data_IF_972605762289
#
_entry.id   IF_972605762289
#
_cell.length_a   1.000
_cell.length_b   1.000
_cell.length_c   1.000
_cell.angle_alpha   90.00
_cell.angle_beta   90.00
_cell.angle_gamma   90.00
#
_symmetry.space_group_name_H-M   'P 1'
#
loop_
_entity.id
_entity.type
_entity.pdbx_description
1 polymer ?
#
# COMPACT_ATOMS: atom_id res chain seq x y z
N UNK A 1 21.42 -13.99 -1.52
CA UNK A 1 19.62 -13.47 -1.82
C UNK A 1 18.68 -13.76 -0.83
N UNK A 2 18.03 -12.57 -1.21
CA UNK A 2 16.54 -12.53 0.25
C UNK A 2 15.86 -13.49 0.57
N UNK A 3 15.53 -13.70 1.67
CA UNK A 3 15.09 -15.30 2.07
C UNK A 3 13.34 -14.62 1.89
N UNK A 4 13.01 -14.21 0.90
CA UNK A 4 11.34 -13.85 0.19
C UNK A 4 10.75 -14.91 0.60
N UNK A 5 11.20 -15.95 0.37
CA UNK A 5 10.34 -16.86 -0.03
C UNK A 5 9.23 -17.28 1.51
N UNK A 6 10.34 -16.90 2.62
CA UNK A 6 10.06 -16.98 4.08
C UNK A 6 8.95 -16.23 4.45
N UNK A 7 9.01 -15.11 3.54
CA UNK A 7 8.66 -13.53 3.98
C UNK A 7 6.72 -14.08 4.14
N UNK A 8 6.21 -13.78 5.08
CA UNK A 8 4.15 -14.04 4.70
C UNK A 8 3.79 -12.96 4.16
N UNK A 9 4.55 -11.55 3.66
CA UNK A 9 3.40 -10.60 3.56
C UNK A 9 3.76 -11.20 1.77
N UNK A 10 4.98 -11.43 1.68
CA UNK A 10 5.30 -11.79 0.25
C UNK A 10 4.82 -12.89 -0.10
N UNK A 11 4.65 -14.21 0.19
CA UNK A 11 3.69 -14.89 -0.20
C UNK A 11 1.93 -14.69 -0.34
N UNK A 12 1.92 -13.64 0.56
CA UNK A 12 0.02 -12.76 -0.13
C UNK A 12 0.23 -12.10 -0.92
N UNK A 13 1.28 -10.99 -1.15
CA UNK A 13 1.95 -10.42 -2.52
C UNK A 13 1.96 -11.70 -4.09
N UNK A 14 2.40 -12.55 -3.55
CA UNK A 14 3.27 -13.72 -4.39
C UNK A 14 1.45 -14.68 -5.47
N UNK A 15 0.62 -14.52 -4.22
CA UNK A 15 -1.00 -14.94 -4.21
C UNK A 15 -1.49 -13.76 -5.43
N UNK A 16 -1.18 -12.49 -5.50
CA UNK A 16 -1.92 -11.13 -5.71
C UNK A 16 -1.72 -10.75 -7.02
N UNK A 17 -0.33 -11.16 -7.40
CA UNK A 17 0.36 -10.43 -8.70
C UNK A 17 1.39 -11.36 -9.43
N UNK A 18 1.28 -12.45 -8.81
CA UNK A 18 2.57 -13.49 -9.17
C UNK A 18 3.70 -12.89 -9.05
N UNK A 19 4.93 -13.80 -9.10
CA UNK A 19 6.12 -13.90 -8.77
C UNK A 19 7.10 -12.64 -9.37
N UNK A 20 7.16 -11.90 -10.66
CA UNK A 20 7.92 -11.14 -11.15
C UNK A 20 7.41 -9.51 -10.52
N UNK A 21 6.35 -8.97 -9.86
CA UNK A 21 5.43 -8.12 -9.53
C UNK A 21 5.92 -7.85 -8.09
N UNK A 22 5.83 -9.02 -7.17
CA UNK A 22 6.00 -9.33 -6.16
C UNK A 22 7.73 -8.90 -5.93
N UNK A 23 8.45 -9.69 -6.78
CA UNK A 23 9.69 -9.37 -6.36
C UNK A 23 10.65 -7.98 -6.61
N UNK A 24 9.73 -7.40 -7.50
CA UNK A 24 10.04 -5.88 -8.14
C UNK A 24 9.56 -5.03 -6.72
N UNK A 25 8.16 -5.04 -6.24
CA UNK A 25 7.40 -4.47 -5.44
C UNK A 25 8.55 -4.51 -4.04
N UNK A 26 9.13 -5.73 -3.46
CA UNK A 26 9.98 -5.90 -2.26
C UNK A 26 11.43 -5.53 -2.43
N UNK A 27 12.05 -5.45 -3.89
CA UNK A 27 12.96 -4.90 -4.12
C UNK A 27 12.86 -3.06 -3.95
N UNK A 28 11.78 -2.73 -4.95
CA UNK A 28 11.91 -1.03 -5.14
C UNK A 28 11.39 -0.71 -3.87
N UNK A 29 11.10 -1.20 -2.56
CA UNK A 29 10.50 -0.91 -1.43
C UNK A 29 11.42 -1.00 -0.52
N UNK A 30 12.71 -1.92 -0.81
CA UNK A 30 13.45 -2.37 -0.02
C UNK A 30 13.27 -3.30 1.02
N UNK A 31 11.91 -3.54 1.07
CA UNK A 31 11.24 -4.89 2.10
C UNK A 31 12.14 -6.29 2.46
N UNK A 32 12.24 -6.32 3.76
CA UNK A 32 13.45 -7.12 4.36
C UNK A 32 12.42 -8.63 5.00
N UNK A 33 12.89 -9.55 5.26
CA UNK A 33 12.67 -10.23 6.05
C UNK A 33 13.57 -10.87 7.56
N UNK A 34 12.54 -10.85 8.52
CA UNK A 34 13.00 -10.98 10.09
C UNK A 34 12.48 -12.19 10.61
N UNK A 35 13.28 -13.39 11.47
CA UNK A 35 12.89 -13.98 12.04
C UNK A 35 13.06 -13.99 13.36
N UNK A 36 12.83 -12.78 13.95
CA UNK A 36 11.67 -12.42 15.24
C UNK A 36 10.57 -12.83 15.35
N UNK A 37 9.84 -12.67 14.17
CA UNK A 37 8.82 -13.85 13.96
C UNK A 37 9.27 -14.58 12.89
N UNK A 38 9.32 -15.47 13.01
CA UNK A 38 9.04 -16.71 11.30
C UNK A 38 8.08 -16.10 10.16
N UNK A 39 9.51 -15.64 9.82
CA UNK A 39 9.07 -15.16 8.18
C UNK A 39 8.16 -13.32 8.30
N UNK A 40 8.07 -12.90 9.40
CA UNK A 40 7.97 -11.63 9.39
C UNK A 40 8.81 -10.18 8.72
N UNK A 41 7.93 -9.35 8.38
CA UNK A 41 8.17 -8.99 7.22
C UNK A 41 9.07 -7.44 7.98
N UNK A 42 10.35 -6.84 7.18
CA UNK A 42 10.42 -5.88 7.56
C UNK A 42 10.45 -4.89 6.78
N UNK A 43 9.71 -3.68 7.16
CA UNK A 43 9.32 -2.16 6.37
C UNK A 43 10.99 -0.97 6.93
N UNK A 44 11.76 -1.32 6.14
CA UNK A 44 12.82 -0.21 6.44
C UNK A 44 12.81 1.94 5.90
N UNK A 45 12.80 2.27 7.32
CA UNK A 45 12.08 3.67 6.65
C UNK A 45 13.57 4.11 6.63
N UNK A 46 13.66 4.41 4.88
CA UNK A 46 14.81 4.33 4.18
C UNK A 46 14.77 6.49 4.12
N UNK A 47 15.58 7.46 3.68
CA UNK A 47 15.17 8.85 3.38
C UNK A 47 15.99 8.79 2.47
N UNK A 48 15.19 10.13 1.36
CA UNK A 48 15.65 10.62 0.14
C UNK A 48 17.06 10.73 0.11
N UNK A 49 18.11 10.37 0.92
CA UNK A 49 19.38 10.71 0.81
C UNK A 49 19.60 9.10 0.76
N UNK A 50 19.07 8.05 1.35
CA UNK A 50 19.24 6.65 1.18
C UNK A 50 19.92 6.15 2.36
N UNK A 51 19.61 7.03 3.33
CA UNK A 51 19.94 6.18 4.85
C UNK A 51 19.30 6.39 5.51
N UNK A 52 19.42 4.48 5.99
CA UNK A 52 18.72 3.60 6.94
C UNK A 52 18.16 4.55 7.96
N UNK A 53 17.05 4.94 8.91
CA UNK A 53 16.49 5.70 9.78
C UNK A 53 15.98 4.73 10.52
N UNK A 54 15.18 4.05 10.87
CA UNK A 54 14.50 2.43 11.39
C UNK A 54 13.96 1.45 10.70
N UNK A 55 13.36 0.96 11.30
CA UNK A 55 12.47 0.05 10.68
C UNK A 55 11.19 -0.60 11.73
N UNK A 56 10.02 -1.11 10.86
CA UNK A 56 9.21 -1.71 11.38
C UNK A 56 9.38 -3.24 11.13
N UNK A 57 8.61 -3.66 12.13
CA UNK A 57 9.14 -5.31 11.58
C UNK A 57 7.00 -6.09 11.97
N UNK A 58 6.57 -7.06 11.44
CA UNK A 58 5.55 -7.04 11.31
C UNK A 58 5.02 -8.70 10.77
N UNK A 59 4.03 -8.85 11.26
CA UNK A 59 3.93 -10.61 10.76
C UNK A 59 2.05 -10.22 10.06
N UNK A 60 2.35 -10.78 9.16
CA UNK A 60 1.55 -10.92 8.20
C UNK A 60 0.52 -12.84 8.04
N UNK A 61 -0.78 -12.61 8.05
CA UNK A 61 -1.28 -13.59 7.61
C UNK A 61 -0.99 -14.27 5.68
N UNK A 62 -0.38 -15.18 5.56
CA UNK A 62 -0.29 -15.05 3.80
C UNK A 62 -1.71 -15.26 3.32
N UNK A 63 -2.67 -15.70 3.38
CA UNK A 63 -3.38 -16.02 3.29
C UNK A 63 -4.54 -14.73 2.76
N UNK A 64 -4.52 -14.18 3.48
CA UNK A 64 -5.01 -12.60 3.39
C UNK A 64 -4.48 -11.11 3.21
N UNK A 65 -2.89 -11.19 3.57
CA UNK A 65 -2.36 -10.05 4.01
C UNK A 65 -3.02 -9.50 4.90
N UNK A 66 -3.53 -10.03 6.57
CA UNK A 66 -4.04 -8.86 7.38
C UNK A 66 -3.04 -9.34 8.66
N UNK A 67 -2.41 -8.08 9.19
CA UNK A 67 -1.98 -8.25 10.23
C UNK A 67 -2.22 -9.16 11.26
N UNK A 68 -1.12 -10.10 11.53
CA UNK A 68 -1.74 -11.09 13.06
C UNK A 68 -1.49 -10.21 14.05
N UNK A 69 -2.64 -10.51 14.84
CA UNK A 69 -3.10 -9.70 15.97
C UNK A 69 -3.01 -10.25 17.63
N UNK A 70 -3.02 -12.07 16.89
CA UNK A 70 -3.36 -13.09 18.24
C UNK A 70 -2.05 -13.97 17.99
N UNK A 71 -2.19 -14.37 20.03
CA UNK A 71 -2.24 -13.79 20.51
C UNK A 71 -2.24 -12.53 21.13
N UNK A 72 -1.20 -11.55 20.67
CA UNK A 72 -0.69 -10.14 20.89
C UNK A 72 -0.40 -9.81 19.74
N UNK A 73 -0.32 -8.41 19.38
CA UNK A 73 0.34 -7.51 18.31
C UNK A 73 1.80 -7.87 17.26
N UNK A 74 1.40 -8.92 16.64
CA UNK A 74 3.02 -8.70 16.10
C UNK A 74 3.52 -7.78 15.67
N UNK A 75 4.08 -6.11 16.06
CA UNK A 75 4.47 -5.52 15.74
C UNK A 75 5.26 -4.47 16.27
N UNK A 76 6.66 -4.71 16.10
CA UNK A 76 7.93 -4.09 16.64
C UNK A 76 8.78 -3.12 15.94
N UNK A 77 9.76 -2.60 16.19
CA UNK A 77 10.41 -1.40 15.62
C UNK A 77 11.75 -2.08 16.13
N UNK A 78 12.55 -1.78 15.24
CA UNK A 78 13.85 -2.17 15.25
C UNK A 78 14.87 -1.75 16.42
N UNK A 79 14.62 -0.40 16.35
CA UNK A 79 15.27 0.80 17.50
C UNK A 79 14.98 0.33 18.73
N UNK A 80 13.71 -0.33 19.09
CA UNK A 80 13.21 -1.09 20.02
C UNK A 80 13.99 -2.43 20.88
N UNK A 81 14.96 -3.10 20.02
CA UNK A 81 15.35 -4.35 19.83
C UNK A 81 16.52 -3.74 19.69
N UNK A 82 17.33 -3.09 19.31
CA UNK A 82 18.44 -2.61 19.27
C UNK A 82 18.79 -1.47 20.14
N UNK A 83 19.27 -1.68 21.61
CA UNK A 83 19.69 -0.79 22.47
C UNK A 83 21.23 -0.06 21.91
N UNK A 84 21.30 0.59 21.23
CA UNK A 84 22.27 1.34 21.26
C UNK A 84 22.36 3.00 21.99
N UNK A 85 23.50 2.76 22.61
CA UNK A 85 24.09 4.25 23.00
C UNK A 85 24.23 5.26 21.90
N UNK A 86 23.71 6.53 22.26
CA UNK A 86 23.70 7.76 21.76
C UNK A 86 23.12 7.60 20.41
N UNK A 87 22.05 6.78 20.10
CA UNK A 87 21.20 6.52 19.05
C UNK A 87 19.94 7.46 19.27
N UNK A 88 20.02 8.74 18.46
CA UNK A 88 18.96 9.45 17.90
C UNK A 88 17.58 9.28 17.04
N UNK A 89 16.48 8.63 17.38
CA UNK A 89 15.43 8.24 16.06
C UNK A 89 14.82 9.69 15.29
N UNK A 90 14.98 9.70 14.37
CA UNK A 90 14.53 9.97 13.12
C UNK A 90 14.03 9.44 11.95
N UNK A 91 12.47 9.10 12.27
CA UNK A 91 11.90 8.74 11.52
C UNK A 91 11.74 9.39 10.40
N UNK A 92 11.36 8.73 8.88
CA UNK A 92 11.00 9.14 7.66
C UNK A 92 10.22 8.30 7.10
N UNK A 93 9.29 8.75 6.41
CA UNK A 93 8.10 7.71 5.55
C UNK A 93 8.84 6.55 4.78
N UNK A 94 7.97 5.54 4.93
CA UNK A 94 7.96 4.09 4.44
C UNK A 94 8.20 4.79 2.68
N UNK A 95 9.26 4.19 1.99
CA UNK A 95 9.10 4.61 0.57
C UNK A 95 9.41 5.96 0.47
N UNK A 96 9.96 6.32 1.23
CA UNK A 96 10.57 8.19 0.78
C UNK A 96 11.74 8.05 0.40
N UNK A 97 13.22 7.46 0.17
CA UNK A 97 14.12 6.59 -0.80
C UNK A 97 13.50 7.59 -2.62
N UNK A 98 12.48 7.01 -2.68
CA UNK A 98 11.96 6.99 -4.16
C UNK A 98 11.46 8.10 -4.60
N UNK A 99 11.41 9.43 -3.79
CA UNK A 99 11.30 10.57 -3.99
C UNK A 99 12.28 11.10 -5.06
N UNK A 100 13.74 10.76 -4.28
CA UNK A 100 14.69 11.14 -5.58
C UNK A 100 14.73 10.23 -6.51
N UNK A 101 13.97 9.21 -6.95
CA UNK A 101 13.55 8.47 -8.35
C UNK A 101 12.87 9.88 -9.26
N UNK A 102 12.28 10.15 -8.67
CA UNK A 102 10.87 11.05 -9.73
C UNK A 102 10.69 12.36 -8.87
N UNK A 103 11.25 12.99 -9.84
CA UNK A 103 10.59 14.59 -8.96
C UNK A 103 9.03 14.75 -9.84
N UNK A 104 8.26 14.38 -11.15
CA UNK A 104 7.43 14.94 -11.44
C UNK A 104 6.36 14.29 -11.34
N UNK A 105 5.96 12.85 -10.84
CA UNK A 105 4.96 12.14 -10.40
C UNK A 105 4.32 12.78 -9.18
N UNK A 106 3.48 12.81 -8.93
CA UNK A 106 2.37 13.01 -7.60
C UNK A 106 2.64 12.16 -6.87
N UNK A 107 2.89 12.57 -5.35
CA UNK A 107 3.37 11.39 -4.22
C UNK A 107 1.70 11.37 -3.93
N UNK A 108 2.11 9.90 -3.38
CA UNK A 108 0.42 9.90 -2.82
C UNK A 108 1.27 9.07 -1.50
N UNK A 109 0.34 9.15 -0.04
CA UNK A 109 0.55 9.19 1.06
C UNK A 109 -0.41 8.44 2.05
N UNK A 110 -0.03 7.29 2.51
CA UNK A 110 -1.28 5.85 2.80
C UNK A 110 -0.32 5.82 4.43
N UNK A 111 -1.93 5.41 5.21
CA UNK A 111 -1.22 4.85 6.47
C UNK A 111 -0.11 3.60 6.37
N UNK A 112 -0.73 2.57 6.07
CA UNK A 112 0.27 1.40 5.84
C UNK A 112 1.43 1.07 4.98
N UNK A 113 2.43 0.56 5.32
CA UNK A 113 3.58 0.14 4.49
C UNK A 113 3.09 -0.83 3.56
N UNK A 114 1.73 -1.87 3.76
CA UNK A 114 1.62 -2.87 2.62
C UNK A 114 0.82 -2.00 1.90
N UNK A 115 -0.17 -1.08 2.67
CA UNK A 115 -1.12 -0.46 1.00
C UNK A 115 0.04 0.45 -0.04
N UNK A 116 1.00 0.96 0.32
CA UNK A 116 1.84 1.60 -0.18
C UNK A 116 2.44 0.93 -1.44
N UNK A 117 2.92 -0.77 -0.91
CA UNK A 117 2.67 -1.30 -1.93
C UNK A 117 1.73 -1.98 -3.04
N UNK A 118 0.80 -2.46 -2.60
CA UNK A 118 -0.39 -3.01 -3.16
C UNK A 118 -0.86 -1.83 -4.33
N UNK A 119 -0.74 -0.26 -3.81
CA UNK A 119 -1.24 0.73 -4.48
C UNK A 119 -0.48 1.16 -6.05
N UNK A 120 0.95 0.88 -5.63
CA UNK A 120 1.91 1.44 -6.42
C UNK A 120 1.78 0.26 -7.73
N UNK A 121 1.19 -1.00 -7.30
CA UNK A 121 0.92 -2.10 -8.26
C UNK A 121 -0.48 -1.81 -9.29
N UNK A 122 -1.40 -1.44 -9.12
CA UNK A 122 -2.46 -0.38 -9.42
C UNK A 122 -2.48 0.53 -10.02
N UNK A 123 -2.05 1.59 -9.49
CA UNK A 123 -1.60 2.93 -9.38
C UNK A 123 -0.61 3.70 -10.00
N UNK A 124 0.33 3.37 -10.77
CA UNK A 124 1.74 3.22 -10.85
C UNK A 124 2.11 5.15 -10.75
N UNK A 125 0.76 5.64 -11.96
CA UNK A 125 1.10 7.31 -11.79
C UNK A 125 1.38 7.88 -10.56
N UNK A 126 1.35 7.24 -9.65
CA UNK A 126 1.87 8.06 -8.30
C UNK A 126 3.17 7.69 -8.21
N UNK A 127 3.54 8.33 -6.61
CA UNK A 127 5.04 7.47 -6.28
C UNK A 127 4.17 7.47 -4.82
N UNK A 128 3.54 6.34 -4.12
CA UNK A 128 3.64 5.78 -3.09
C UNK A 128 4.23 5.70 -1.81
N UNK A 129 3.89 6.67 -0.97
CA UNK A 129 4.89 6.26 0.22
C UNK A 129 3.74 5.94 1.75
N UNK A 130 4.12 5.54 2.49
CA UNK A 130 3.75 5.54 4.26
C UNK A 130 4.12 6.19 5.26
N UNK A 131 3.27 6.80 5.98
CA UNK A 131 3.41 7.65 7.00
C UNK A 131 3.67 6.62 8.34
N UNK A 132 3.16 5.43 7.69
CA UNK A 132 3.90 4.32 9.16
C UNK A 132 2.28 4.29 10.63
N UNK A 133 1.70 5.09 9.87
CA UNK A 133 0.24 5.41 11.26
C UNK A 133 -0.71 6.48 11.15
N UNK A 134 -1.56 6.41 11.66
CA UNK A 134 -2.57 7.44 11.63
C UNK A 134 -1.90 9.01 11.86
N UNK A 135 -0.93 9.00 12.47
CA UNK A 135 -0.21 10.13 13.21
C UNK A 135 1.34 10.15 12.99
N UNK A 136 1.58 9.12 12.22
CA UNK A 136 3.21 8.50 11.65
C UNK A 136 3.99 9.95 11.30
N UNK A 137 4.55 10.28 10.02
CA UNK A 137 5.21 11.23 9.76
C UNK A 137 4.78 12.33 9.61
N UNK A 138 3.78 12.61 9.96
CA UNK A 138 3.50 13.88 9.75
C UNK A 138 3.85 15.40 10.64
N UNK A 139 4.81 15.03 10.90
CA UNK A 139 5.90 16.18 11.57
C UNK A 139 6.04 17.43 10.50
N UNK A 140 6.27 18.73 10.70
CA UNK A 140 6.87 19.35 9.65
C UNK A 140 8.50 19.01 9.01
N UNK A 141 9.50 18.53 10.18
CA UNK A 141 10.62 18.11 9.78
C UNK A 141 9.78 17.13 9.06
N UNK A 142 9.73 16.07 8.70
CA UNK A 142 9.14 15.04 8.31
C UNK A 142 8.38 15.54 6.77
N UNK A 143 7.74 16.31 7.28
CA UNK A 143 6.97 17.16 5.54
C UNK A 143 7.80 17.87 4.52
N UNK A 144 8.85 18.17 5.22
CA UNK A 144 9.50 19.16 4.52
C UNK A 144 10.55 18.79 3.14
N UNK A 145 10.53 16.84 3.28
CA UNK A 145 10.66 16.63 2.38
C UNK A 145 10.12 16.39 0.89
N UNK A 146 8.79 16.95 0.97
CA UNK A 146 7.59 16.90 0.07
C UNK A 146 7.05 18.36 -0.40
N UNK A 147 8.29 19.26 0.02
CA UNK A 147 8.11 20.76 -0.66
C UNK A 147 7.94 21.01 -1.65
N UNK A 148 7.38 21.41 -2.58
CA UNK A 148 7.11 21.79 -3.93
C UNK A 148 6.59 20.61 -4.45
N UNK A 149 5.98 19.31 -3.74
CA UNK A 149 5.69 18.55 -4.46
C UNK A 149 4.32 18.44 -4.40
N UNK A 150 3.35 17.93 -6.13
CA UNK A 150 2.07 17.23 -5.43
C UNK A 150 2.08 16.24 -4.71
N UNK A 151 1.01 16.56 -3.54
CA UNK A 151 0.78 15.69 -2.51
C UNK A 151 -0.91 15.18 -2.92
N UNK A 152 -1.07 13.66 -2.59
CA UNK A 152 -2.79 13.15 -2.29
C UNK A 152 -3.00 12.42 -1.16
N UNK A 153 -3.76 12.50 -0.29
CA UNK A 153 -3.51 12.26 0.96
C UNK A 153 -4.35 11.20 1.03
N UNK A 154 -4.39 9.59 1.24
CA UNK A 154 -5.76 8.59 0.89
C UNK A 154 -5.34 7.68 2.29
N UNK A 155 -6.43 8.49 3.60
CA UNK A 155 -6.43 8.15 4.42
C UNK A 155 -7.10 6.65 4.48
N UNK A 156 -7.06 6.21 5.96
CA UNK A 156 -8.47 4.63 5.95
C UNK A 156 -9.07 5.18 6.52
N UNK A 157 -10.91 4.24 6.64
CA UNK A 157 -11.81 4.63 7.11
C UNK A 157 -11.41 5.13 8.12
N UNK A 158 -12.21 6.38 9.02
CA UNK A 158 -12.39 6.75 9.60
C UNK A 158 -10.92 7.74 10.40
N UNK A 159 -9.91 8.17 9.02
CA UNK A 159 -9.06 9.00 9.83
C UNK A 159 -8.77 10.29 8.63
N UNK A 160 -10.29 10.63 7.54
CA UNK A 160 -10.18 11.30 6.70
C UNK A 160 -9.92 12.71 7.37
N UNK A 161 -10.66 13.06 9.03
CA UNK A 161 -11.40 14.56 8.89
C UNK A 161 -9.56 15.16 9.54
N UNK A 162 -8.86 13.62 10.51
CA UNK A 162 -7.85 13.57 10.81
C UNK A 162 -6.38 13.90 9.85
N UNK A 163 -6.69 13.74 8.70
CA UNK A 163 -5.70 14.17 8.01
C UNK A 163 -5.88 15.12 7.38
N UNK A 164 -7.28 15.89 6.89
CA UNK A 164 -8.01 16.72 6.70
C UNK A 164 -7.44 18.46 6.87
N UNK A 165 -7.12 18.16 8.24
CA UNK A 165 -6.65 19.09 9.61
C UNK A 165 -5.63 19.29 9.35
N UNK A 166 -4.09 18.66 8.63
CA UNK A 166 -3.18 18.59 8.29
C UNK A 166 -2.77 19.79 6.99
N UNK A 167 -3.80 19.48 5.97
CA UNK A 167 -3.79 20.34 4.94
C UNK A 167 -3.19 21.40 4.97
N UNK A 168 -3.87 22.19 5.56
CA UNK A 168 -3.48 23.86 5.88
C UNK A 168 -1.72 23.94 6.29
N UNK A 169 -1.14 23.27 7.26
CA UNK A 169 0.13 23.05 7.78
C UNK A 169 0.77 22.59 6.64
N UNK A 170 0.43 21.22 5.85
CA UNK A 170 1.23 21.00 4.86
C UNK A 170 1.02 22.38 3.08
N UNK A 171 0.54 22.87 3.20
CA UNK A 171 0.40 23.78 2.56
C UNK A 171 1.36 25.18 2.57
N UNK A 172 0.89 25.49 3.58
CA UNK A 172 2.04 26.63 4.03
C UNK A 172 3.15 26.71 4.21
N UNK A 173 3.54 25.02 4.21
CA UNK A 173 4.93 24.57 4.06
C UNK A 173 5.29 24.49 2.28
N UNK A 174 4.41 24.77 1.58
CA UNK A 174 4.57 24.98 -0.15
C UNK A 174 4.80 23.76 -0.89
N UNK A 175 3.86 22.85 -0.08
CA UNK A 175 3.05 21.51 -0.58
C UNK A 175 1.90 21.43 -1.08
N UNK A 176 1.61 20.86 -2.53
CA UNK A 176 0.01 20.79 -3.39
C UNK A 176 -0.50 20.08 -3.00
N UNK A 177 -1.49 19.93 -1.93
CA UNK A 177 -2.17 18.84 -1.48
C UNK A 177 -3.80 18.82 -1.41
N UNK A 178 -3.90 17.26 -2.14
CA UNK A 178 -5.29 17.51 -2.07
C UNK A 178 -5.99 15.84 -1.25
N UNK A 179 -7.19 15.75 -1.03
CA UNK A 179 -7.39 14.69 -0.12
C UNK A 179 -8.51 13.90 -1.13
N UNK A 180 -7.89 12.38 -0.34
CA UNK A 180 -8.77 11.27 -1.54
C UNK A 180 -10.22 11.13 -0.19
N UNK A 181 -11.32 11.86 -0.21
CA UNK A 181 -11.97 11.33 0.23
C UNK A 181 -13.61 10.20 -0.03
N UNK A 182 -13.14 9.63 -1.33
CA UNK A 182 -13.94 8.74 -1.60
C UNK A 182 -14.18 7.78 -0.85
N UNK A 183 -13.45 7.14 -0.42
CA UNK A 183 -13.84 5.79 0.53
C UNK A 183 -14.92 6.55 1.50
N UNK A 184 -14.12 7.46 1.96
CA UNK A 184 -15.13 7.77 3.32
C UNK A 184 -16.67 7.78 2.92
N UNK A 185 -16.99 8.97 1.83
CA UNK A 185 -18.67 9.15 1.31
C UNK A 185 -19.07 7.62 0.58
N UNK A 186 -18.45 6.52 0.40
CA UNK A 186 -18.85 5.45 -0.73
C UNK A 186 -19.01 4.18 0.04
N UNK A 187 -18.21 4.21 1.62
CA UNK A 187 -17.78 2.50 2.02
C UNK A 187 -19.58 2.20 2.25
N UNK A 188 -19.36 1.07 2.33
CA UNK A 188 -20.06 0.09 3.03
C UNK A 188 -20.23 -0.16 4.66
N UNK A 189 -20.91 0.00 5.53
CA UNK A 189 -21.20 -0.38 6.92
C UNK A 189 -19.86 -1.26 7.14
N UNK A 190 -20.14 -2.49 6.41
CA UNK A 190 -19.13 -3.65 6.36
C UNK A 190 -17.58 -3.33 6.25
N UNK A 191 -17.62 -2.62 5.29
CA UNK A 191 -16.23 -1.93 4.86
C UNK A 191 -15.40 -1.17 6.00
N UNK A 192 -16.48 0.16 6.47
CA UNK A 192 -16.42 0.75 7.82
C UNK A 192 -16.06 0.06 8.84
N UNK A 193 -16.68 -1.07 9.40
CA UNK A 193 -16.79 -2.01 10.53
C UNK A 193 -15.19 -2.40 10.07
N UNK A 194 -14.53 -2.77 9.13
CA UNK A 194 -13.66 -3.35 8.81
C UNK A 194 -12.26 -2.71 8.86
N UNK A 195 -12.60 -1.33 8.76
CA UNK A 195 -11.09 -0.54 8.91
C UNK A 195 -10.53 -0.54 7.28
N UNK A 196 -11.24 -0.26 6.52
CA UNK A 196 -10.81 -0.48 4.67
C UNK A 196 -9.65 0.80 4.79
N UNK A 197 -9.13 0.48 3.80
CA UNK A 197 -7.84 1.57 2.77
C UNK A 197 -7.90 1.42 1.73
N UNK A 198 -7.10 2.08 1.11
CA UNK A 198 -7.34 2.43 -0.60
C UNK A 198 -6.87 0.57 -1.61
N UNK A 199 -6.20 0.15 -0.36
CA UNK A 199 -5.71 -1.27 -0.81
C UNK A 199 -6.62 -2.75 -0.73
N UNK A 200 -6.84 -1.92 0.55
CA UNK A 200 -8.57 -3.24 0.97
C UNK A 200 -9.30 -3.20 -0.71
N UNK A 201 -9.59 -2.10 -0.63
CA UNK A 201 -10.65 -1.13 -1.71
C UNK A 201 -10.55 -1.68 -3.04
N UNK A 202 -9.09 -1.73 -3.32
CA UNK A 202 -8.40 -1.77 -5.05
C UNK A 202 -8.64 -3.68 -4.74
N UNK A 203 -8.16 -4.38 -3.95
CA UNK A 203 -8.24 -5.35 -3.87
C UNK A 203 -9.76 -6.27 -3.95
N UNK A 204 -10.68 -5.62 -3.47
CA UNK A 204 -11.84 -5.91 -2.97
C UNK A 204 -12.74 -5.83 -4.68
N UNK A 205 -12.32 -4.57 -5.68
CA UNK A 205 -13.34 -4.11 -6.60
C UNK A 205 -12.09 -5.07 -7.88
N UNK A 206 -11.06 -5.79 -7.68
CA UNK A 206 -10.44 -6.49 -8.67
C UNK A 206 -10.78 -8.04 -8.52
N UNK A 207 -11.35 -8.76 -7.08
CA UNK A 207 -11.43 -9.82 -7.38
C UNK A 207 -12.31 -10.60 -8.54
N UNK A 208 -11.87 -11.06 -9.20
CA UNK A 208 -12.65 -12.15 -10.29
C UNK A 208 -14.39 -12.33 -10.15
N UNK A 209 -14.85 -12.62 -8.68
CA UNK A 209 -16.17 -12.77 -8.25
C UNK A 209 -16.92 -11.71 -8.41
N UNK A 210 -16.17 -10.41 -7.99
CA UNK A 210 -17.31 -8.71 -8.10
C UNK A 210 -16.89 -8.81 -9.08
N UNK A 211 -15.75 -8.96 -10.24
CA UNK A 211 -16.32 -8.46 -11.24
C UNK A 211 -17.54 -9.36 -12.25
N UNK A 212 -17.71 -10.61 -11.94
CA UNK A 212 -18.21 -11.42 -12.14
C UNK A 212 -19.93 -11.00 -11.84
N UNK A 213 -20.02 -10.48 -9.96
CA UNK A 213 -21.58 -10.53 -10.19
C UNK A 213 -21.94 -8.91 -10.39
N UNK A 214 -21.08 -7.97 -10.85
CA UNK A 214 -21.04 -6.72 -11.45
C UNK A 214 -21.24 -7.23 -12.51
N UNK A 215 -20.83 -7.94 -13.60
CA UNK A 215 -21.47 -8.47 -14.86
C UNK A 215 -22.83 -9.00 -14.91
N UNK A 216 -23.11 -9.88 -14.00
CA UNK A 216 -24.89 -10.79 -13.57
C UNK A 216 -25.41 -9.56 -13.39
N UNK A 217 -25.13 -8.61 -12.54
CA UNK A 217 -26.02 -7.35 -12.28
C UNK A 217 -26.82 -6.61 -13.73
N UNK A 218 -25.60 -6.31 -14.02
CA UNK A 218 -26.13 -5.74 -15.86
C UNK A 218 -26.73 -6.69 -16.43
N UNK A 219 -26.50 -8.09 -16.41
CA UNK A 219 -27.09 -8.71 -17.48
C UNK A 219 -27.27 -10.31 -16.81
N UNK A 220 -29.00 -10.30 -16.08
CA UNK A 220 -28.83 -11.63 -15.35
C UNK A 220 -29.45 -12.53 -16.19
N UNK A 221 -29.11 -12.66 -17.60
CA UNK A 221 -29.20 -13.91 -18.68
C UNK A 221 -27.60 -14.74 -18.08
N UNK A 222 -26.43 -14.18 -17.57
CA UNK A 222 -25.66 -14.14 -18.10
C UNK A 222 -25.17 -15.32 -16.86
N UNK A 223 -26.32 -15.13 -15.60
CA UNK A 223 -26.18 -16.01 -14.74
C UNK A 223 -26.95 -17.73 -15.05
N UNK A 224 -27.91 -17.49 -16.05
CA UNK A 224 -28.45 -18.80 -16.63
C UNK A 224 -27.49 -19.68 -17.47
N UNK A 225 -26.84 -18.72 -17.92
CA UNK A 225 -25.44 -19.34 -19.01
C UNK A 225 -24.60 -19.83 -18.29
N UNK A 226 -24.08 -19.39 -17.09
CA UNK A 226 -23.12 -19.91 -15.98
C UNK A 226 -23.63 -21.09 -15.62
N UNK A 227 -25.20 -21.54 -15.50
CA UNK A 227 -25.57 -22.57 -14.75
C UNK A 227 -25.45 -24.03 -15.64
N UNK A 228 -26.30 -23.22 -16.79
CA UNK A 228 -26.63 -24.06 -17.90
C UNK A 228 -25.35 -24.73 -18.82
N UNK A 229 -24.30 -24.54 -18.69
CA UNK A 229 -23.10 -24.75 -19.22
C UNK A 229 -22.40 -25.15 -18.53
N UNK A 230 -22.75 -25.27 -16.55
CA UNK A 230 -21.52 -25.96 -16.08
C UNK A 230 -20.65 -24.61 -15.35
N UNK A 231 -20.21 -23.53 -16.16
CA UNK A 231 -19.23 -22.61 -15.87
C UNK A 231 -18.43 -22.46 -14.60
N UNK A 232 -16.95 -22.33 -14.42
CA UNK A 232 -16.35 -22.60 -13.30
C UNK A 232 -15.36 -21.19 -13.59
N UNK A 233 -15.56 -20.29 -12.89
CA UNK A 233 -14.76 -19.03 -12.24
C UNK A 233 -13.11 -19.61 -12.50
N UNK A 234 -12.00 -19.51 -13.54
CA UNK A 234 -11.03 -19.80 -13.16
C UNK A 234 -9.95 -18.14 -12.56
N UNK A 235 -9.37 -18.85 -11.67
CA UNK A 235 -8.86 -17.72 -10.96
C UNK A 235 -7.30 -17.88 -11.57
N UNK A 236 -7.20 -16.83 -12.38
CA UNK A 236 -5.19 -16.81 -13.10
C UNK A 236 -4.67 -15.66 -11.88
N UNK A 237 -3.40 -15.77 -11.62
CA UNK A 237 -2.98 -14.69 -11.40
C UNK A 237 -2.79 -13.53 -12.69
N UNK A 238 -2.95 -12.72 -11.39
CA UNK A 238 -3.30 -10.85 -12.42
C UNK A 238 -2.03 -10.65 -12.79
N UNK A 239 -1.77 -10.71 -14.05
CA UNK A 239 -0.66 -10.20 -14.58
C UNK A 239 -0.73 -9.19 -14.48
N UNK A 240 0.20 -8.03 -14.63
CA UNK A 240 0.18 -7.01 -14.57
C UNK A 240 -0.04 -6.29 -16.17
N UNK A 241 -1.35 -5.88 -16.57
CA UNK A 241 -1.24 -5.37 -17.98
C UNK A 241 0.01 -5.08 -18.77
N UNK A 242 0.82 -5.54 -19.60
CA UNK A 242 1.94 -4.81 -20.46
C UNK A 242 1.36 -3.42 -20.29
N UNK A 243 1.72 -2.27 -20.68
CA UNK A 243 1.43 -0.86 -20.82
C UNK A 243 1.73 -1.28 -22.69
N UNK A 244 -0.43 -1.31 -22.90
CA UNK A 244 0.00 -1.36 -24.49
C UNK A 244 0.16 0.12 -24.99
N UNK A 245 1.44 0.38 -25.76
CA UNK A 245 1.07 1.23 -26.85
C UNK A 245 0.03 1.80 -27.28
N UNK A 246 -0.80 3.05 -26.53
CA UNK A 246 -1.81 3.53 -27.45
C UNK A 246 -1.16 4.26 -28.82
N UNK A 247 -1.00 3.52 -30.19
CA UNK A 247 -0.62 3.99 -30.83
C UNK A 247 -1.69 5.70 -31.73
N UNK A 248 -1.40 6.20 -31.34
CA UNK A 248 -2.35 7.66 -31.78
C UNK A 248 -2.92 7.48 -33.35
N UNK A 249 -4.20 7.34 -33.68
CA UNK A 249 -4.47 7.62 -35.04
C UNK A 249 -4.66 9.13 -34.91
N UNK A 250 -3.68 9.74 -35.79
CA UNK A 250 -3.39 10.73 -36.77
C UNK A 250 -4.67 11.16 -37.30
N UNK A 251 -5.53 11.95 -37.46
CA UNK A 251 -6.57 12.60 -38.00
C UNK A 251 -5.54 13.74 -38.58
#
# INVERSE_FOLDING_TARGET
>A
MSHYKENKLFQFLLSQFGEDESLRLMKLYRVGTANHWQGSTVFWQTDIQGKVRTSKIMLYNPANGRRIKEPHNHITWVHSLIHKDGFTLKQCFFGEHLLAKDSTKSVAIVESEKSALIASSYLPQYLWIASGGKNGCFREENLSVLKGRNVVLFPDLGATDDWAARISTMQRMGITVKLFDYLEKNATPEQRKNGFDIADFILEVKRPQTILQGMIAKNPSLNLLIKELGLVLIEEPVHPVSTVKRRGFKL
#
